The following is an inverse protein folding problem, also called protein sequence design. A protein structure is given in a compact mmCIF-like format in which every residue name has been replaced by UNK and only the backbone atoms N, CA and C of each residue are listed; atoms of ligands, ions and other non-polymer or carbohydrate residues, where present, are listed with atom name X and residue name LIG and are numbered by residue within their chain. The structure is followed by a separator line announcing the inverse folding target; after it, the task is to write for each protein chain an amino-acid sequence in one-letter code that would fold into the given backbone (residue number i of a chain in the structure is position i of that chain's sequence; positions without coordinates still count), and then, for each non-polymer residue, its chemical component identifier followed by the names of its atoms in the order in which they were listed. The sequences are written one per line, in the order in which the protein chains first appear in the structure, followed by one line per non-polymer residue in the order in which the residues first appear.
data_IF_002804469572
#
_entry.id   IF_002804469572
#
_cell.length_a   1.000
_cell.length_b   1.000
_cell.length_c   1.000
_cell.angle_alpha   90.00
_cell.angle_beta   90.00
_cell.angle_gamma   90.00
#
_symmetry.space_group_name_H-M   'P 1'
#
loop_
_entity.id
_entity.type
_entity.pdbx_description
1 polymer ?
#
# COMPACT_ATOMS: atom_id res chain seq x y z
N UNK A 1 5.87 -8.89 -11.32
CA UNK A 1 5.22 -8.11 -12.12
C UNK A 1 5.40 -6.68 -12.92
N UNK A 2 5.82 -5.79 -11.35
CA UNK A 2 5.90 -4.49 -12.04
C UNK A 2 7.35 -4.08 -12.57
N UNK A 3 8.27 -5.27 -12.48
CA UNK A 3 9.69 -5.84 -13.27
C UNK A 3 9.72 -5.56 -14.80
N UNK A 4 8.49 -6.40 -15.15
CA UNK A 4 8.50 -7.29 -16.30
C UNK A 4 7.84 -5.39 -17.04
N UNK A 5 6.84 -5.13 -16.49
CA UNK A 5 5.80 -3.99 -17.29
C UNK A 5 7.24 -2.84 -17.48
N UNK A 6 8.33 -2.74 -16.16
CA UNK A 6 9.55 -1.60 -16.94
C UNK A 6 10.21 -2.21 -17.72
N UNK A 7 10.45 -3.45 -18.21
CA UNK A 7 11.43 -4.05 -19.08
C UNK A 7 10.47 -4.00 -20.12
N UNK A 8 9.39 -4.05 -20.47
CA UNK A 8 8.87 -3.85 -21.57
C UNK A 8 8.80 -2.52 -22.47
N UNK A 9 9.25 -1.85 -21.28
CA UNK A 9 9.47 0.09 -22.13
C UNK A 9 10.79 0.57 -21.37
N UNK A 10 11.62 -0.48 -21.64
CA UNK A 10 13.13 -0.18 -21.02
C UNK A 10 13.36 0.62 -20.30
N UNK A 11 12.69 0.82 -19.26
CA UNK A 11 12.39 1.58 -18.02
C UNK A 11 13.03 0.76 -16.67
N UNK A 12 13.73 -0.22 -16.61
CA UNK A 12 13.80 -1.08 -15.69
C UNK A 12 14.97 -0.97 -15.12
N UNK A 13 15.23 0.24 -14.62
CA UNK A 13 16.84 0.92 -13.85
C UNK A 13 16.40 1.31 -12.65
N UNK A 14 17.90 1.23 -12.04
CA UNK A 14 17.74 1.43 -10.55
C UNK A 14 17.60 2.94 -9.72
N UNK A 15 17.50 4.02 -10.70
CA UNK A 15 17.36 5.01 -10.48
C UNK A 15 15.56 5.58 -10.11
N UNK A 16 14.81 4.66 -11.60
CA UNK A 16 13.27 4.10 -11.08
C UNK A 16 12.97 3.15 -9.66
N UNK A 17 13.69 2.24 -9.86
CA UNK A 17 13.29 1.71 -8.13
C UNK A 17 13.63 2.15 -7.25
N UNK A 18 14.81 3.50 -7.57
CA UNK A 18 14.86 4.33 -5.78
C UNK A 18 14.02 5.43 -6.00
N UNK A 19 13.36 5.62 -6.95
CA UNK A 19 12.01 6.81 -6.87
C UNK A 19 11.35 6.35 -6.44
N UNK A 20 10.74 4.87 -6.74
CA UNK A 20 9.34 3.88 -5.96
C UNK A 20 9.19 4.19 -4.77
N UNK A 21 10.83 3.44 -4.37
CA UNK A 21 11.54 3.19 -2.68
C UNK A 21 11.03 4.56 -2.14
N UNK A 22 11.47 5.68 -2.53
CA UNK A 22 11.92 6.88 -2.17
C UNK A 22 10.28 7.32 -1.70
N UNK A 23 9.45 7.27 -2.54
CA UNK A 23 7.67 7.27 -2.68
C UNK A 23 6.73 6.29 -2.30
N UNK A 24 7.18 5.52 -1.14
CA UNK A 24 6.82 4.47 -0.40
C UNK A 24 6.01 3.33 -1.24
N UNK A 25 6.69 3.19 -2.25
CA UNK A 25 6.49 1.70 -2.97
C UNK A 25 5.42 2.34 -4.12
N UNK A 26 5.15 3.59 -3.82
CA UNK A 26 3.95 4.43 -5.36
C UNK A 26 5.14 4.09 -6.61
N UNK A 27 4.02 3.68 -7.37
CA UNK A 27 4.15 3.92 -9.26
C UNK A 27 3.84 5.02 -9.68
N UNK A 28 2.90 5.49 -8.83
CA UNK A 28 1.99 7.10 -9.68
C UNK A 28 2.56 8.21 -9.97
N UNK A 29 4.18 8.54 -10.12
CA UNK A 29 4.50 9.64 -9.88
C UNK A 29 5.36 9.67 -11.44
N UNK A 30 5.16 7.95 -11.90
CA UNK A 30 6.37 7.46 -12.88
C UNK A 30 5.39 8.12 -14.28
N UNK A 31 5.47 9.01 -15.05
CA UNK A 31 4.94 9.60 -16.03
C UNK A 31 5.19 9.08 -17.41
N UNK A 32 5.77 8.05 -17.57
CA UNK A 32 6.09 7.02 -18.50
C UNK A 32 5.36 5.65 -18.65
N UNK A 33 4.58 5.54 -17.09
CA UNK A 33 3.46 4.28 -16.83
C UNK A 33 2.21 4.51 -17.59
N UNK A 34 1.57 3.94 -18.09
CA UNK A 34 -0.12 4.15 -18.64
C UNK A 34 -1.18 3.90 -17.54
N UNK A 35 -2.36 4.30 -17.72
CA UNK A 35 -3.00 4.76 -16.58
C UNK A 35 -3.35 3.34 -15.99
N UNK A 36 -3.42 2.20 -17.20
CA UNK A 36 -4.03 0.77 -16.62
C UNK A 36 -2.97 -0.10 -16.11
N UNK A 37 -1.35 0.41 -15.93
CA UNK A 37 -0.45 -0.06 -15.12
C UNK A 37 -0.48 0.32 -13.75
N UNK A 38 -0.72 1.74 -13.66
CA UNK A 38 -1.00 2.88 -12.39
C UNK A 38 -1.76 2.43 -11.66
N UNK A 39 -2.96 2.04 -12.38
CA UNK A 39 -4.33 1.37 -11.34
C UNK A 39 -3.43 0.25 -11.04
N UNK A 40 -3.42 -1.02 -11.68
CA UNK A 40 -3.27 -2.41 -11.12
C UNK A 40 -1.78 -1.92 -10.34
N UNK A 41 -1.27 -1.22 -9.91
CA UNK A 41 -0.03 -1.22 -8.96
C UNK A 41 -0.30 -0.28 -8.13
N UNK A 42 -1.29 0.15 -7.80
CA UNK A 42 -1.61 0.95 -6.82
C UNK A 42 -1.00 0.16 -5.17
N UNK A 43 -0.94 1.32 -4.32
CA UNK A 43 -0.67 0.34 -3.03
C UNK A 43 -1.43 0.68 -2.17
N UNK A 44 -1.38 -0.33 -0.91
CA UNK A 44 -2.30 -0.17 0.44
C UNK A 44 -3.15 1.17 0.18
N UNK A 45 -2.37 2.03 0.60
CA UNK A 45 -3.26 3.49 1.07
C UNK A 45 -3.58 4.07 0.10
N UNK A 46 -3.20 3.50 -1.37
CA UNK A 46 -3.98 4.64 -2.72
C UNK A 46 -4.96 3.79 -3.59
N UNK A 47 -5.53 2.47 -2.87
CA UNK A 47 -6.51 1.72 -2.94
C UNK A 47 -7.74 2.35 -2.47
N UNK A 48 -9.15 2.46 -2.70
CA UNK A 48 -10.48 2.59 -2.39
C UNK A 48 -10.50 1.78 -1.60
N UNK A 49 -10.49 1.90 0.20
CA UNK A 49 -10.87 1.16 0.97
C UNK A 49 -12.05 0.23 0.94
N UNK A 50 -13.54 1.06 0.43
CA UNK A 50 -14.47 0.20 0.05
C UNK A 50 -14.44 -1.17 -0.66
N UNK A 51 -13.64 -1.00 -1.46
CA UNK A 51 -13.48 -2.57 -2.39
C UNK A 51 -13.01 -3.40 -1.12
N UNK A 52 -12.16 -3.32 -0.42
CA UNK A 52 -11.70 -3.99 1.13
C UNK A 52 -12.87 -5.06 1.40
N UNK A 53 -13.73 -3.58 2.08
CA UNK A 53 -14.55 -4.07 2.58
C UNK A 53 -16.07 -4.91 2.00
N UNK A 54 -16.05 -4.65 0.53
CA UNK A 54 -16.94 -5.08 -0.56
C UNK A 54 -16.67 -6.53 -0.48
N UNK A 55 -15.62 -7.50 -0.60
CA UNK A 55 -14.88 -8.32 -0.78
C UNK A 55 -15.20 -9.05 0.37
N UNK A 56 -14.76 -8.21 1.20
CA UNK A 56 -14.78 -9.30 3.03
C UNK A 56 -16.06 -9.48 3.10
N UNK A 57 -17.12 -8.47 2.74
CA UNK A 57 -18.74 -8.61 3.08
C UNK A 57 -19.06 -9.74 1.98
N UNK A 58 -18.82 -10.13 0.86
CA UNK A 58 -18.98 -11.56 0.12
C UNK A 58 -18.89 -12.60 0.62
N UNK A 59 -17.26 -12.43 0.83
CA UNK A 59 -17.03 -13.59 1.63
C UNK A 59 -17.80 -13.72 3.16
N UNK A 60 -18.09 -13.22 3.77
CA UNK A 60 -18.53 -13.43 5.28
C UNK A 60 -19.87 -14.17 5.30
N UNK A 61 -20.76 -14.09 4.29
CA UNK A 61 -21.79 -14.91 3.95
C UNK A 61 -21.11 -16.70 3.80
N UNK A 62 -19.58 -16.83 3.56
CA UNK A 62 -19.04 -18.31 3.29
C UNK A 62 -18.54 -18.63 4.49
N UNK A 63 -18.18 -17.73 5.55
CA UNK A 63 -16.99 -17.48 7.00
C UNK A 63 -18.25 -17.92 8.33
N UNK A 64 -17.43 -18.42 9.10
CA UNK A 64 -18.53 -18.60 10.21
C UNK A 64 -17.90 -17.80 11.35
N UNK A 65 -16.56 -17.44 11.39
CA UNK A 65 -15.62 -16.71 11.88
C UNK A 65 -15.83 -15.16 11.44
N UNK A 66 -14.51 -14.43 12.38
CA UNK A 66 -14.64 -13.19 11.83
C UNK A 66 -13.42 -13.12 10.72
N UNK A 67 -12.91 -11.97 10.15
CA UNK A 67 -11.83 -11.94 8.98
C UNK A 67 -11.10 -11.12 9.86
N UNK A 68 -9.89 -11.47 9.47
CA UNK A 68 -8.90 -10.12 9.98
C UNK A 68 -8.35 -8.97 8.82
N UNK A 69 -9.30 -8.02 8.83
CA UNK A 69 -9.17 -7.22 7.80
C UNK A 69 -8.51 -5.48 8.16
N UNK A 70 -7.60 -5.77 7.49
CA UNK A 70 -6.89 -4.21 7.51
C UNK A 70 -7.29 -3.52 6.55
N UNK A 71 -7.55 -2.58 6.93
CA UNK A 71 -7.72 -0.50 6.36
C UNK A 71 -6.39 -0.24 6.24
N UNK A 72 -6.71 0.60 5.23
CA UNK A 72 -5.38 1.62 5.00
C UNK A 72 -5.90 2.73 4.71
N UNK A 73 -5.47 4.03 5.35
CA UNK A 73 -5.74 5.35 4.73
C UNK A 73 -4.37 6.00 5.30
N UNK A 74 -4.60 7.38 4.22
CA UNK A 74 -3.52 8.20 3.89
C UNK A 74 -3.84 9.31 5.46
N UNK A 75 -2.83 10.01 5.84
CA UNK A 75 -2.84 10.72 7.53
C UNK A 75 -3.70 11.39 6.98
N UNK A 76 -4.14 11.85 6.19
CA UNK A 76 -4.85 12.93 6.44
C UNK A 76 -6.85 12.64 5.63
N UNK A 77 -6.66 11.59 5.80
CA UNK A 77 -8.10 10.91 5.70
C UNK A 77 -9.13 12.09 6.40
N UNK A 78 -10.11 12.14 5.68
CA UNK A 78 -11.41 13.14 6.42
C UNK A 78 -12.18 11.85 7.02
N UNK A 79 -12.43 12.10 8.47
CA UNK A 79 -13.17 11.49 9.27
C UNK A 79 -14.81 11.46 9.03
N UNK A 80 -15.16 11.94 7.74
CA UNK A 80 -16.42 11.39 6.76
C UNK A 80 -16.07 10.11 6.31
N UNK A 81 -15.10 10.25 5.60
CA UNK A 81 -14.35 9.24 4.59
C UNK A 81 -14.30 7.96 5.40
N UNK A 82 -13.47 7.84 6.30
CA UNK A 82 -13.32 7.11 7.77
C UNK A 82 -14.53 6.36 8.37
N UNK A 83 -15.64 7.03 8.44
CA UNK A 83 -17.24 7.07 8.97
C UNK A 83 -17.80 6.11 7.97
N UNK A 84 -17.48 6.45 6.54
CA UNK A 84 -18.58 5.85 5.70
C UNK A 84 -17.65 4.40 4.99
N UNK A 85 -17.08 4.08 5.32
CA UNK A 85 -15.86 2.64 5.41
C UNK A 85 -16.55 2.26 6.11
N UNK A 86 -16.27 2.80 7.58
CA UNK A 86 -17.13 1.90 9.01
C UNK A 86 -18.39 1.43 8.79
N UNK A 87 -19.55 2.84 8.68
CA UNK A 87 -20.40 2.25 8.20
C UNK A 87 -21.17 1.09 6.39
N UNK A 88 -20.62 1.80 6.21
CA UNK A 88 -20.52 0.16 5.23
C UNK A 88 -20.05 -1.29 5.32
N UNK A 89 -19.15 -1.30 6.31
CA UNK A 89 -18.46 -2.57 7.05
C UNK A 89 -20.17 -2.85 8.09
N UNK A 90 -20.50 -2.24 8.65
CA UNK A 90 -21.32 -2.59 9.78
C UNK A 90 -22.98 -2.83 8.75
N UNK A 91 -23.10 -2.13 7.72
CA UNK A 91 -24.32 -2.35 6.71
C UNK A 91 -24.43 -3.48 6.07
N UNK A 92 -23.16 -3.82 5.08
CA UNK A 92 -22.93 -5.13 4.68
C UNK A 92 -22.78 -6.15 5.18
N UNK A 93 -22.67 -6.33 6.94
CA UNK A 93 -22.50 -7.91 7.49
C UNK A 93 -21.55 -8.31 8.13
N UNK A 94 -20.17 -7.35 7.72
CA UNK A 94 -18.68 -7.50 8.06
C UNK A 94 -18.67 -7.58 9.88
N UNK A 95 -18.48 -9.12 10.05
CA UNK A 95 -18.01 -9.37 11.97
C UNK A 95 -17.35 -8.33 12.44
N UNK A 96 -16.21 -8.16 12.21
CA UNK A 96 -15.14 -7.50 12.65
C UNK A 96 -14.03 -6.93 11.66
N UNK A 97 -13.29 -5.56 12.27
CA UNK A 97 -12.28 -5.24 11.17
C UNK A 97 -11.04 -5.61 12.12
N UNK A 98 -10.15 -5.75 11.90
CA UNK A 98 -8.76 -5.83 12.80
C UNK A 98 -7.90 -4.74 12.81
N UNK A 99 -6.87 -4.06 11.96
CA UNK A 99 -6.25 -3.16 11.87
C UNK A 99 -6.84 -1.84 11.29
N UNK A 100 -6.88 -0.81 11.47
CA UNK A 100 -6.69 0.45 11.01
C UNK A 100 -5.50 0.99 10.43
N UNK A 101 -4.46 1.31 9.68
CA UNK A 101 -2.99 1.51 9.57
C UNK A 101 -3.42 2.90 8.41
N UNK A 102 -2.52 3.56 9.14
CA UNK A 102 -2.90 5.19 9.44
C UNK A 102 -1.45 5.69 8.71
N UNK A 103 -1.26 6.31 7.77
CA UNK A 103 0.19 7.16 8.09
C UNK A 103 0.30 8.10 8.87
N UNK A 104 1.18 8.18 9.09
CA UNK A 104 1.82 9.45 10.00
C UNK A 104 1.88 10.65 9.49
N UNK A 105 1.42 11.47 9.75
CA UNK A 105 1.38 12.91 8.87
C UNK A 105 2.67 13.21 9.48
N UNK A 106 3.61 13.33 8.22
CA UNK A 106 4.81 13.68 7.83
C UNK A 106 5.26 14.83 8.86
N UNK A 107 5.82 15.21 9.98
CA UNK A 107 6.25 16.10 10.41
C UNK A 107 7.56 16.47 9.76
N UNK A 108 8.66 17.76 9.94
CA UNK A 108 8.99 17.96 8.62
C UNK A 108 10.82 17.55 9.26
N UNK A 109 10.77 16.14 9.22
CA UNK A 109 11.71 14.91 9.75
C UNK A 109 11.81 14.63 8.76
N UNK A 110 11.18 14.57 7.28
CA UNK A 110 11.37 13.45 6.29
C UNK A 110 12.82 13.87 5.62
N UNK A 111 13.98 14.62 5.55
CA UNK A 111 15.11 14.19 5.11
C UNK A 111 16.07 13.49 5.77
N UNK A 112 15.56 12.96 7.03
CA UNK A 112 16.53 12.10 7.65
C UNK A 112 15.69 10.82 6.99
N UNK A 113 14.49 10.59 7.10
CA UNK A 113 14.21 8.77 6.53
C UNK A 113 14.66 8.79 4.75
N UNK A 114 14.54 9.78 4.32
CA UNK A 114 14.81 9.73 2.92
C UNK A 114 16.37 8.86 3.04
N UNK A 115 17.10 10.17 3.56
CA UNK A 115 18.71 9.53 3.87
C UNK A 115 19.24 7.94 4.27
N UNK A 116 18.16 7.79 5.30
CA UNK A 116 18.48 6.24 6.03
C UNK A 116 17.47 5.46 5.14
N UNK A 117 16.87 5.40 4.28
CA UNK A 117 16.28 4.80 3.36
C UNK A 117 17.39 4.20 2.37
N UNK A 118 17.89 5.27 2.14
CA UNK A 118 18.91 5.28 0.81
C UNK A 118 20.62 4.47 1.60
N UNK A 119 20.43 4.87 2.61
CA UNK A 119 21.79 4.13 3.48
C UNK A 119 20.91 2.68 3.37
N UNK A 120 19.84 2.21 3.91
CA UNK A 120 19.69 0.88 4.00
C UNK A 120 19.49 -0.10 2.82
N UNK A 121 19.09 0.91 1.38
CA UNK A 121 19.01 0.24 0.37
C UNK A 121 20.64 0.15 -0.46
N UNK A 122 21.46 0.90 0.12
CA UNK A 122 22.69 0.52 -0.16
C UNK A 122 23.59 -0.82 0.96
N UNK A 123 22.66 -1.24 2.03
CA UNK A 123 23.64 -2.16 2.91
C UNK A 123 23.11 -3.21 2.74
N UNK A 124 22.08 -3.42 2.06
CA UNK A 124 21.17 -4.84 1.84
C UNK A 124 21.86 -5.66 0.69
N UNK A 125 22.80 -6.26 1.21
CA UNK A 125 23.44 -7.51 1.35
C UNK A 125 22.55 -8.36 -0.17
N UNK A 126 22.88 -8.75 -1.18
CA UNK A 126 22.15 -9.74 -2.22
C UNK A 126 21.97 -11.05 -0.94
N UNK A 127 22.43 -11.43 -0.30
CA UNK A 127 22.59 -12.34 0.10
C UNK A 127 22.04 -12.89 1.82
N UNK A 128 21.35 -10.94 2.15
CA UNK A 128 20.67 -11.27 3.59
C UNK A 128 19.28 -11.28 3.14
N UNK A 129 18.31 -12.63 3.60
CA UNK A 129 17.29 -12.57 3.77
C UNK A 129 16.70 -12.41 5.28
N UNK A 130 16.68 -11.47 5.55
CA UNK A 130 16.10 -11.37 6.94
C UNK A 130 14.42 -12.01 7.66
N UNK A 131 13.97 -12.05 6.44
CA UNK A 131 12.59 -13.05 6.89
C UNK A 131 12.53 -14.35 7.49
N UNK A 132 13.44 -14.58 7.36
CA UNK A 132 14.25 -16.19 7.82
C UNK A 132 14.15 -16.68 8.48
N UNK A 133 14.70 -15.61 9.85
CA UNK A 133 15.25 -16.21 10.95
C UNK A 133 14.08 -15.94 12.32
N UNK A 134 13.25 -16.14 12.69
CA UNK A 134 11.73 -15.96 13.23
C UNK A 134 11.29 -17.12 14.03
#
# INVERSE_FOLDING_TARGET
YLEHALDEIDQNTDEVWKSIITSNGSCQHLDFLDDYTKEVFKTAVEIDQRWVIEFAADRQKHICQSQSLNVFFPGNVSKQELHAVHMMAWKQGVKTMYYLRSEALKRAETVSDEVLREYMFDSIDENACLACEG
#
